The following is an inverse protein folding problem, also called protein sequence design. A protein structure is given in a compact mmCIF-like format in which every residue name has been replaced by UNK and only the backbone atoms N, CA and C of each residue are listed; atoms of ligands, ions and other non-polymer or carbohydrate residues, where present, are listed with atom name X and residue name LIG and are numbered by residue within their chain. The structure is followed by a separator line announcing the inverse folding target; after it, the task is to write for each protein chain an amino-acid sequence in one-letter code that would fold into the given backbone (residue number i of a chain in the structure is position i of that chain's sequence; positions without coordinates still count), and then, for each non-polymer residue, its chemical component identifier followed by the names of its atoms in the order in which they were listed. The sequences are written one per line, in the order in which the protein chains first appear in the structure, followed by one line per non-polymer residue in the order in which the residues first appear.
data_IF_262466852025
#
_entry.id   IF_262466852025
#
_cell.length_a   1.000
_cell.length_b   1.000
_cell.length_c   1.000
_cell.angle_alpha   90.00
_cell.angle_beta   90.00
_cell.angle_gamma   90.00
#
_symmetry.space_group_name_H-M   'P 1'
#
loop_
_entity.id
_entity.type
_entity.pdbx_description
1 polymer ?
#
# COMPACT_ATOMS: atom_id res chain seq x y z
C UNK A 1 0.83 5.32 -9.83
N UNK A 2 1.10 4.01 -9.92
CA UNK A 2 0.26 3.09 -10.67
C UNK A 2 -0.06 1.91 -9.77
N UNK A 3 0.01 0.69 -10.34
CA UNK A 3 -0.23 -0.60 -9.72
C UNK A 3 0.95 -1.05 -8.88
N UNK A 4 1.93 -0.14 -8.71
CA UNK A 4 3.14 -0.32 -7.96
C UNK A 4 2.85 0.12 -6.56
N UNK A 5 2.83 1.46 -6.41
CA UNK A 5 2.61 2.32 -5.26
C UNK A 5 3.33 2.01 -3.96
N UNK A 6 3.93 0.80 -3.84
CA UNK A 6 4.68 0.25 -2.72
C UNK A 6 3.88 0.28 -1.43
N UNK A 7 2.59 -0.09 -1.55
CA UNK A 7 1.65 -0.14 -0.46
C UNK A 7 0.88 -1.45 -0.52
N UNK A 8 -0.32 -1.55 0.10
CA UNK A 8 -0.78 -2.77 0.75
C UNK A 8 -0.78 -2.63 2.24
N UNK A 9 0.41 -2.66 2.87
CA UNK A 9 0.90 -3.73 3.73
C UNK A 9 0.46 -3.54 5.18
N UNK A 10 -0.75 -2.96 5.34
CA UNK A 10 -1.46 -2.63 6.54
C UNK A 10 -0.83 -1.42 7.21
N UNK A 11 -1.38 -0.23 6.90
CA UNK A 11 -0.92 1.01 7.45
C UNK A 11 -1.99 1.37 8.47
N UNK A 12 -2.54 2.60 8.44
CA UNK A 12 -3.56 3.10 9.34
C UNK A 12 -4.95 2.48 9.09
N UNK A 13 -5.05 1.14 9.19
CA UNK A 13 -6.29 0.41 8.98
C UNK A 13 -6.39 -0.76 10.02
N UNK A 14 -7.64 -1.11 10.36
#
# INVERSE_FOLDING_TARGET
XDENLYEGLNLDDX
#
